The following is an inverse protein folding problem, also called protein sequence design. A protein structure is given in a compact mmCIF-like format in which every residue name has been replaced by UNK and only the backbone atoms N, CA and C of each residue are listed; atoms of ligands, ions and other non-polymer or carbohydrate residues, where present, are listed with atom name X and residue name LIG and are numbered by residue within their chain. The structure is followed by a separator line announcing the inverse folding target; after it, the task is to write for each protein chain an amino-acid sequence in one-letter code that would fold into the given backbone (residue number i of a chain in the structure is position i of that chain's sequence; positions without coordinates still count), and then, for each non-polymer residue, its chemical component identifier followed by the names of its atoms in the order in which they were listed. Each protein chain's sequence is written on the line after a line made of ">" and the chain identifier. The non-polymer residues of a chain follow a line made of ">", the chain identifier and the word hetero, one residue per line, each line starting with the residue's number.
data_IF_847531629226
#
_entry.id   IF_847531629226
#
_cell.length_a   1.000
_cell.length_b   1.000
_cell.length_c   1.000
_cell.angle_alpha   90.00
_cell.angle_beta   90.00
_cell.angle_gamma   90.00
#
_symmetry.space_group_name_H-M   'P 1'
#
loop_
_entity.id
_entity.type
_entity.pdbx_description
1 polymer ?
#
# COMPACT_ATOMS: atom_id res chain seq x y z
N UNK A 1 -8.06 3.53 2.29
CA UNK A 1 -6.82 2.92 2.51
C UNK A 1 -6.46 3.88 3.66
N UNK A 2 -6.92 5.79 3.76
CA UNK A 2 -7.36 5.69 5.21
C UNK A 2 -7.85 5.20 6.35
N UNK A 3 -9.01 4.54 5.90
CA UNK A 3 -10.15 3.93 6.86
C UNK A 3 -9.39 2.31 7.13
N UNK A 4 -8.31 1.91 6.23
CA UNK A 4 -8.35 0.80 6.73
C UNK A 4 -6.63 0.75 7.20
N UNK A 5 -5.86 1.98 7.61
CA UNK A 5 -5.38 2.25 8.86
C UNK A 5 -6.21 2.47 10.46
N UNK A 6 -7.43 2.69 10.12
CA UNK A 6 -8.29 2.99 11.16
C UNK A 6 -8.79 1.51 11.72
N UNK A 7 -8.90 0.73 10.95
CA UNK A 7 -9.92 -0.24 10.80
C UNK A 7 -9.13 -2.00 11.02
N UNK A 8 -7.71 -2.06 9.98
CA UNK A 8 -6.79 -3.09 10.25
C UNK A 8 -5.15 -2.66 11.16
N UNK A 9 -5.37 -2.97 12.59
CA UNK A 9 -3.99 -3.21 12.83
C UNK A 9 -2.65 -3.78 12.79
N UNK A 10 -3.17 -4.81 11.50
CA UNK A 10 -1.83 -5.06 10.85
C UNK A 10 -1.15 -4.38 9.50
N UNK A 11 -2.55 -3.24 8.92
CA UNK A 11 -2.12 -2.52 8.41
C UNK A 11 -1.49 -1.32 8.74
N UNK A 12 -1.86 -0.66 10.20
CA UNK A 12 -0.81 -0.14 10.96
C UNK A 12 0.51 -0.37 11.32
N UNK A 13 0.55 -1.52 11.85
CA UNK A 13 1.96 -2.04 11.65
C UNK A 13 2.74 -2.51 10.35
N UNK A 14 2.34 -2.44 9.53
CA UNK A 14 3.19 -2.61 8.10
C UNK A 14 3.24 -1.30 7.84
N UNK A 15 2.72 0.32 8.04
CA UNK A 15 3.17 0.92 7.60
C UNK A 15 3.88 2.01 8.65
N UNK A 16 4.06 1.05 9.90
CA UNK A 16 4.65 1.65 10.94
C UNK A 16 3.83 2.83 12.30
N UNK A 17 2.64 2.76 12.04
CA UNK A 17 1.76 3.91 12.57
C UNK A 17 1.12 3.75 14.01
N UNK A 18 1.71 4.39 14.91
CA UNK A 18 1.05 4.16 16.35
C UNK A 18 -0.14 5.02 16.72
N UNK A 19 -1.04 3.67 16.89
CA UNK A 19 -2.35 4.77 17.68
C UNK A 19 -2.15 5.24 19.44
N UNK A 20 -1.57 6.43 18.83
CA UNK A 20 -1.57 7.11 20.45
C UNK A 20 -0.26 8.19 20.11
N UNK A 21 0.68 8.31 19.44
CA UNK A 21 1.20 9.03 18.85
C UNK A 21 1.50 9.91 17.88
N UNK A 22 1.02 9.07 16.93
CA UNK A 22 0.82 9.22 15.31
C UNK A 22 -0.21 10.11 15.08
N UNK A 23 -0.45 11.14 14.21
CA UNK A 23 -1.29 11.11 13.58
C UNK A 23 -1.50 10.13 12.81
N UNK A 24 -2.92 9.60 12.45
CA UNK A 24 -3.45 8.24 11.07
C UNK A 24 -3.27 9.55 9.69
N UNK A 25 -2.34 9.41 8.85
CA UNK A 25 -2.35 9.76 7.63
C UNK A 25 -4.06 10.24 6.45
N UNK A 26 -4.01 11.37 6.67
CA UNK A 26 -5.50 11.22 6.22
C UNK A 26 -5.35 11.24 4.19
N UNK A 27 -6.26 11.06 4.15
CA UNK A 27 -6.76 10.85 2.44
C UNK A 27 -5.72 11.23 1.30
N UNK A 28 -5.53 12.74 1.92
CA UNK A 28 -4.42 13.81 0.79
C UNK A 28 -3.15 13.11 0.95
N UNK A 29 -2.50 12.91 2.37
CA UNK A 29 -1.10 12.67 2.86
C UNK A 29 -1.06 11.21 2.17
N UNK A 30 -2.15 10.26 2.07
CA UNK A 30 -1.95 9.08 1.24
C UNK A 30 -1.84 9.25 0.07
N UNK A 31 -2.45 10.02 -0.22
CA UNK A 31 -2.54 10.74 -2.39
C UNK A 31 -1.36 10.98 -2.41
N UNK A 32 -0.77 11.98 -1.80
CA UNK A 32 0.70 12.68 -1.97
C UNK A 32 1.99 12.11 -1.61
N UNK A 33 1.66 10.74 -0.80
CA UNK A 33 2.68 9.61 -0.98
C UNK A 33 2.44 8.81 -2.11
N UNK A 34 1.41 8.21 -2.85
CA UNK A 34 0.98 7.72 -3.71
C UNK A 34 1.97 8.74 -5.15
N UNK A 35 1.66 9.70 -5.53
CA UNK A 35 2.38 10.41 -5.92
C UNK A 35 4.07 10.62 -6.18
N UNK A 36 4.28 10.50 -5.32
CA UNK A 36 5.71 10.43 -4.54
C UNK A 36 6.52 8.74 -5.32
N UNK A 37 5.83 8.03 -4.84
CA UNK A 37 6.44 6.41 -5.23
C UNK A 37 6.25 7.03 -7.05
N UNK A 38 4.52 7.11 -7.57
CA UNK A 38 4.85 7.07 -9.19
C UNK A 38 6.14 7.86 -9.88
N UNK A 39 5.86 9.03 -9.34
CA UNK A 39 7.00 9.83 -9.98
C UNK A 39 8.54 9.63 -9.50
N UNK A 40 8.54 8.51 -8.58
CA UNK A 40 10.28 8.36 -8.79
C UNK A 40 10.29 6.57 -9.21
N UNK A 41 8.91 6.07 -9.51
CA UNK A 41 8.74 5.04 -10.36
C UNK A 41 9.20 3.64 -9.19
N UNK A 42 9.02 4.07 -7.56
CA UNK A 42 9.77 3.25 -6.84
C UNK A 42 8.42 2.01 -6.80
N UNK A 43 7.04 2.27 -7.00
CA UNK A 43 5.88 1.13 -6.80
C UNK A 43 6.18 -0.38 -7.22
N UNK A 44 6.75 -0.25 -9.32
CA UNK A 44 7.22 -1.23 -9.38
C UNK A 44 8.64 -1.65 -8.83
N UNK A 45 9.79 -1.10 -8.30
CA UNK A 45 10.69 -1.43 -7.54
C UNK A 45 10.87 -2.55 -6.40
N UNK A 46 9.93 -2.05 -5.32
CA UNK A 46 9.18 -1.93 -4.57
C UNK A 46 8.13 -3.77 -4.61
N UNK A 47 7.52 -3.46 -5.42
CA UNK A 47 6.99 -4.48 -5.99
C UNK A 47 8.10 -5.79 -6.18
N UNK A 48 8.58 -5.53 -7.08
CA UNK A 48 9.73 -6.66 -7.61
C UNK A 48 10.83 -7.17 -6.30
N UNK A 49 11.32 -6.71 -6.06
CA UNK A 49 11.62 -6.85 -4.53
C UNK A 49 10.67 -7.96 -3.23
N UNK A 50 9.72 -7.13 -3.16
CA UNK A 50 8.56 -7.81 -2.50
C UNK A 50 8.63 -9.37 -2.73
N UNK A 51 8.32 -9.38 -4.16
CA UNK A 51 7.94 -10.55 -5.12
C UNK A 51 9.15 -11.76 -4.81
N UNK A 52 9.92 -10.89 -5.26
CA UNK A 52 11.79 -11.68 -4.67
C UNK A 52 11.95 -12.32 -3.53
N UNK A 53 11.12 -11.32 -2.75
CA UNK A 53 12.03 -11.93 -1.01
C UNK A 53 10.29 -13.14 -1.20
N UNK A 54 9.02 -13.13 -1.57
CA UNK A 54 8.36 -14.10 -1.35
C UNK A 54 8.70 -15.55 -2.19
N UNK A 55 9.36 -15.45 -3.28
CA UNK A 55 9.73 -16.26 -4.11
C UNK A 55 10.81 -16.67 -3.51
N UNK A 56 11.70 -16.47 -2.95
CA UNK A 56 12.70 -16.82 -2.38
C UNK A 56 12.60 -17.79 -0.69
N UNK A 57 11.31 -17.11 -0.23
CA UNK A 57 10.27 -18.17 0.56
C UNK A 57 9.58 -19.44 0.09
N UNK A 58 9.54 -19.56 -0.69
CA UNK A 58 8.72 -20.77 -1.47
C UNK A 58 7.09 -19.81 -1.74
N UNK A 59 6.87 -18.45 -1.97
CA UNK A 59 5.63 -18.26 -1.99
C UNK A 59 5.73 -17.33 -3.57
N UNK A 60 4.88 -17.54 -4.28
CA UNK A 60 4.77 -17.10 -5.63
C UNK A 60 3.87 -15.83 -5.86
N UNK A 61 4.06 -14.94 -5.71
CA UNK A 61 2.72 -13.70 -6.15
C UNK A 61 2.54 -13.48 -7.39
N UNK A 62 1.46 -14.18 -8.24
CA UNK A 62 1.43 -13.36 -9.72
C UNK A 62 0.57 -12.24 -9.52
N UNK A 63 0.84 -11.19 -10.21
CA UNK A 63 -0.32 -10.11 -10.40
C UNK A 63 -2.05 -10.92 -10.11
N UNK A 64 -2.76 -10.52 -9.31
CA UNK A 64 -4.05 -11.11 -8.97
C UNK A 64 -3.86 -13.07 -8.15
N UNK A 65 -2.65 -13.19 -7.80
CA UNK A 65 -3.07 -14.18 -6.79
C UNK A 65 -3.29 -12.96 -5.20
N UNK A 66 -4.83 -13.62 -4.41
CA UNK A 66 -5.04 -13.65 -3.38
C UNK A 66 -3.91 -14.29 -2.93
N UNK A 67 -3.16 -14.45 -2.15
CA UNK A 67 -2.21 -14.45 -0.80
C UNK A 67 -3.86 -13.96 0.06
N UNK A 68 -4.01 -14.48 1.27
CA UNK A 68 -4.76 -14.32 2.13
C UNK A 68 -4.81 -12.58 2.89
N UNK A 69 -4.13 -11.67 2.22
CA UNK A 69 -4.06 -10.39 2.81
C UNK A 69 -5.34 -9.90 1.82
N UNK A 70 -5.88 -9.37 2.44
CA UNK A 70 -7.13 -8.36 1.73
C UNK A 70 -6.57 -7.29 1.23
N UNK A 71 -6.44 -7.56 -0.30
CA UNK A 71 -6.07 -6.11 -1.19
C UNK A 71 -7.39 -5.24 -1.31
N UNK A 72 -7.17 -4.41 -0.83
CA UNK A 72 -7.87 -3.42 -1.30
C UNK A 72 -7.83 -2.66 -2.52
N UNK A 73 -7.97 -2.72 -3.67
CA UNK A 73 -8.55 -2.21 -4.71
C UNK A 73 -8.49 -0.62 -4.57
N UNK A 74 -7.57 0.24 -4.58
CA UNK A 74 -8.19 1.60 -4.67
C UNK A 74 -8.29 2.12 -6.12
N UNK A 75 -9.94 2.66 -6.65
CA UNK A 75 -9.43 3.39 -7.74
C UNK A 75 -8.72 4.13 -8.03
N UNK A 76 -8.56 4.28 -9.19
CA UNK A 76 -7.81 5.46 -10.12
C UNK A 76 -8.68 6.42 -10.52
N UNK A 77 -8.39 7.54 -9.25
CA UNK A 77 -8.81 9.26 -8.85
C UNK A 77 -9.03 9.54 -10.08
N UNK A 78 -10.43 9.54 -10.19
CA UNK A 78 -11.18 9.94 -11.78
C UNK A 78 -10.79 11.89 -11.48
N UNK A 79 -10.73 12.33 -10.61
CA UNK A 79 -10.73 13.60 -10.41
C UNK A 79 -10.06 14.91 -10.63
N UNK A 80 -9.08 14.17 -12.09
CA UNK A 80 -8.38 14.58 -12.94
C UNK A 80 -8.86 14.37 -13.87
N UNK A 81 -9.96 14.59 -14.47
CA UNK A 81 -10.29 14.52 -16.30
C UNK A 81 -11.30 16.22 -16.26
N UNK A 82 -10.17 17.50 -16.88
CA UNK A 82 -11.01 18.64 -17.22
C UNK A 82 -12.28 18.40 -17.69
#
# INVERSE_FOLDING_TARGET
>A
AEETLYDSEAMRRFAGVELGDDRIPDETTILNFRHLLERYRLTEAIFAEVNAYLANKGMTLRSGTLVDATIIDAPSSTKNKA
#
